data_IF_450278606478
#
_entry.id   IF_450278606478
#
_cell.length_a   1.000
_cell.length_b   1.000
_cell.length_c   1.000
_cell.angle_alpha   90.00
_cell.angle_beta   90.00
_cell.angle_gamma   90.00
#
_symmetry.space_group_name_H-M   'P 1'
#
loop_
_entity.id
_entity.type
_entity.pdbx_description
1 polymer ?
#
# COMPACT_ATOMS: atom_id res chain seq x y z
N UNK A 1 -3.17 6.14 -2.63
CA UNK A 1 -2.59 4.64 -2.13
C UNK A 1 -4.08 3.78 -1.43
N UNK A 2 -3.80 2.16 -1.64
CA UNK A 2 -4.92 1.38 -1.14
C UNK A 2 -4.42 -0.01 -0.14
N UNK A 3 -4.95 -0.27 0.78
CA UNK A 3 -4.46 -1.49 1.68
C UNK A 3 -5.16 -2.94 0.86
N UNK A 4 -4.77 -3.58 -0.15
CA UNK A 4 -5.13 -5.20 -0.70
C UNK A 4 -4.54 -5.89 -0.35
N UNK A 5 -5.46 -7.06 -0.29
CA UNK A 5 -5.33 -8.49 0.12
C UNK A 5 -4.82 -9.00 -0.75
N UNK A 6 -3.40 -9.97 -0.39
CA UNK A 6 -2.61 -10.15 -1.58
C UNK A 6 -3.69 -11.61 -1.89
N UNK A 7 -3.81 -12.11 -3.10
CA UNK A 7 -4.41 -13.19 -3.67
C UNK A 7 -3.87 -14.65 -2.77
N UNK A 8 -4.50 -15.33 -2.29
CA UNK A 8 -4.60 -16.44 -1.62
C UNK A 8 -3.96 -16.60 -0.33
N UNK A 9 -3.42 -15.22 0.55
CA UNK A 9 -3.27 -14.91 2.09
C UNK A 9 -4.47 -14.72 2.39
N UNK A 10 -4.96 -15.11 3.06
CA UNK A 10 -6.09 -14.86 4.09
C UNK A 10 -5.39 -13.65 5.19
N UNK A 11 -5.51 -12.72 5.41
CA UNK A 11 -5.48 -12.03 6.11
C UNK A 11 -3.96 -10.57 6.33
N UNK A 12 -3.29 -11.12 4.85
CA UNK A 12 -2.17 -10.40 4.79
C UNK A 12 -2.27 -9.21 3.69
N UNK A 13 -2.77 -7.71 3.95
CA UNK A 13 -2.45 -6.96 3.40
C UNK A 13 -1.28 -6.04 3.20
N UNK A 14 -1.34 -5.69 1.81
CA UNK A 14 0.29 -4.99 1.50
C UNK A 14 -0.59 -3.77 1.22
N UNK A 15 0.63 -2.50 0.95
CA UNK A 15 0.21 -1.32 0.03
C UNK A 15 0.42 -1.53 -0.86
N UNK A 16 -0.68 -1.20 -1.62
CA UNK A 16 -0.99 -0.54 -3.44
C UNK A 16 -0.84 0.79 -3.29
N UNK A 17 -0.12 0.96 -4.77
CA UNK A 17 -0.20 2.64 -5.24
C UNK A 17 -0.37 2.45 -6.91
N UNK A 18 -1.45 3.89 -6.86
CA UNK A 18 -1.42 3.92 -8.25
C UNK A 18 -1.22 5.33 -8.59
N UNK A 19 -0.61 6.04 -9.55
CA UNK A 19 -0.07 7.19 -10.02
C UNK A 19 -1.52 7.91 -10.43
N UNK A 20 -2.44 7.56 -11.24
CA UNK A 20 -3.54 7.95 -11.74
C UNK A 20 -4.59 6.99 -11.35
N UNK A 21 -5.89 7.39 -11.46
CA UNK A 21 -7.10 6.55 -11.41
C UNK A 21 -7.31 5.33 -12.54
N UNK A 22 -6.68 5.72 -13.83
CA UNK A 22 -6.73 4.94 -14.35
C UNK A 22 -5.84 3.50 -15.04
N UNK A 23 -5.02 3.92 -14.40
CA UNK A 23 -3.83 2.45 -13.76
C UNK A 23 -4.27 1.80 -13.10
N UNK A 24 -3.81 0.62 -13.42
CA UNK A 24 -3.79 -0.94 -12.36
C UNK A 24 -2.96 -0.46 -10.70
N UNK A 25 -3.96 -0.71 -9.71
CA UNK A 25 -3.19 -0.84 -9.07
C UNK A 25 -1.80 -1.67 -8.83
N UNK A 26 -0.60 -1.30 -8.23
CA UNK A 26 0.38 -2.12 -8.89
C UNK A 26 1.43 -1.78 -6.81
N UNK A 27 1.73 -3.19 -6.22
CA UNK A 27 1.84 -3.50 -5.05
C UNK A 27 3.57 -1.99 -4.78
N UNK A 28 3.03 -1.29 -3.57
CA UNK A 28 4.10 -0.57 -3.23
C UNK A 28 5.84 -0.62 -3.97
N UNK A 29 6.28 -2.12 -3.75
CA UNK A 29 7.50 -2.56 -3.93
C UNK A 29 7.88 -2.26 -5.56
N UNK A 30 6.34 -1.94 -6.60
CA UNK A 30 7.27 -1.61 -7.67
C UNK A 30 7.37 -0.25 -8.01
N UNK A 31 7.27 0.41 -7.07
CA UNK A 31 7.53 2.02 -7.41
C UNK A 31 8.93 2.29 -6.45
N UNK A 32 9.75 1.90 -6.75
CA UNK A 32 11.45 2.42 -6.14
C UNK A 32 11.57 3.39 -5.84
N UNK A 33 11.42 4.54 -6.06
CA UNK A 33 11.37 6.10 -5.80
C UNK A 33 10.69 6.28 -4.82
N UNK A 34 9.58 5.95 -4.80
CA UNK A 34 8.75 6.09 -3.43
C UNK A 34 9.10 4.67 -1.83
N UNK A 35 9.52 3.73 -1.95
CA UNK A 35 9.92 2.57 -1.02
C UNK A 35 10.52 3.41 -0.06
N UNK A 36 9.92 3.42 1.34
CA UNK A 36 10.86 3.12 2.46
C UNK A 36 11.00 1.98 2.93
N UNK A 37 12.08 1.39 3.87
CA UNK A 37 12.44 0.04 4.00
C UNK A 37 11.42 -0.25 4.84
N UNK A 38 10.36 -1.57 5.26
CA UNK A 38 9.91 -1.59 5.82
C UNK A 38 10.61 -2.02 7.39
N UNK A 39 10.11 -1.64 8.28
CA UNK A 39 10.51 -2.73 9.67
C UNK A 39 10.45 -3.99 9.62
N UNK A 40 11.02 -4.51 10.24
CA UNK A 40 11.05 -5.96 10.10
C UNK A 40 10.24 -6.60 11.31
N UNK A 41 9.27 -6.52 11.39
CA UNK A 41 8.05 -6.57 12.59
C UNK A 41 7.13 -8.11 12.21
N UNK A 42 7.81 -8.96 12.83
CA UNK A 42 6.55 -9.85 12.34
C UNK A 42 4.64 -10.01 12.98
N UNK A 43 4.35 -9.93 11.61
CA UNK A 43 2.67 -9.74 11.33
C UNK A 43 2.31 -8.14 10.83
N UNK A 44 3.61 -7.37 10.95
CA UNK A 44 3.27 -5.82 10.62
C UNK A 44 3.02 -6.00 9.02
N UNK A 45 1.97 -4.94 8.78
CA UNK A 45 1.84 -4.74 7.55
C UNK A 45 2.72 -3.95 6.14
N UNK A 46 2.95 -5.03 4.86
CA UNK A 46 3.68 -4.39 4.35
C UNK A 46 3.61 -3.40 3.32
N UNK A 47 4.50 -2.49 3.98
CA UNK A 47 4.71 -0.95 2.83
C UNK A 47 3.78 0.10 4.27
N UNK A 48 3.91 -0.50 5.46
CA UNK A 48 3.49 0.75 6.33
C UNK A 48 4.61 2.15 6.36
N UNK A 49 5.49 1.66 6.46
CA UNK A 49 6.74 2.47 6.58
C UNK A 49 6.41 3.37 5.27
N UNK A 50 6.23 3.05 3.89
CA UNK A 50 5.78 3.48 2.70
C UNK A 50 4.66 4.52 2.87
N UNK A 51 3.63 4.13 3.34
CA UNK A 51 2.16 4.42 3.75
C UNK A 51 2.57 5.49 4.53
N UNK A 52 3.22 5.80 5.75
CA UNK A 52 3.71 7.30 6.18
C UNK A 52 4.00 7.92 5.43
N UNK A 53 5.15 7.60 4.43
CA UNK A 53 6.28 8.44 4.04
C UNK A 53 5.39 9.20 3.04
N UNK A 54 4.34 8.97 1.96
CA UNK A 54 3.11 9.23 1.30
C UNK A 54 1.88 9.49 1.97
N UNK A 55 2.18 9.58 3.16
CA UNK A 55 1.18 10.43 3.70
C UNK A 55 1.42 11.83 3.96
N UNK A 56 2.77 11.48 4.10
CA UNK A 56 3.51 13.19 4.70
C UNK A 56 3.17 14.00 3.73
N UNK A 57 4.18 13.21 1.76
CA UNK A 57 3.83 13.90 0.99
C UNK A 57 2.66 14.43 -0.05
N UNK A 58 0.74 14.25 0.85
CA UNK A 58 0.21 14.27 0.21
C UNK A 58 -0.58 13.46 -0.55
N UNK A 59 -0.32 12.33 0.01
CA UNK A 59 -0.90 11.10 -1.45
C UNK A 59 -2.54 10.83 -0.41
N UNK A 60 -3.21 10.50 -0.82
CA UNK A 60 -4.86 9.85 -0.40
C UNK A 60 -4.83 8.41 0.03
N UNK A 61 -5.26 7.98 0.89
CA UNK A 61 -5.59 6.69 1.37
C UNK A 61 -6.80 6.59 0.99
N UNK A 62 -7.33 5.81 -0.06
CA UNK A 62 -8.39 5.04 -0.04
C UNK A 62 -8.99 4.11 0.15
N UNK A 63 -10.11 3.70 0.81
CA UNK A 63 -10.53 2.28 1.01
C UNK A 63 -10.30 1.16 0.45
N UNK A 64 -10.08 -0.04 1.30
CA UNK A 64 -10.05 -0.89 0.48
C UNK A 64 -11.24 -1.69 0.07
N UNK A 65 -12.47 -1.27 0.59
CA UNK A 65 -13.80 -1.63 0.67
C UNK A 65 -14.57 -0.39 0.68
N UNK A 66 -15.11 0.34 -0.57
CA UNK A 66 -16.13 1.82 -0.82
C UNK A 66 -17.46 1.00 -0.15
N UNK A 67 -17.83 -0.14 -0.28
CA UNK A 67 -19.01 -0.59 -0.23
C UNK A 67 -19.42 -1.05 1.32
N UNK A 68 -20.29 -0.31 1.77
CA UNK A 68 -21.44 -1.01 2.68
C UNK A 68 -22.19 -0.03 3.26
#
# INVERSE_FOLDING_TARGET
MCWLSRSGQDGEKILHLRCASHEPWRPYTAFGKYIEPDYQIPGGSKGFATYQKLLKAGWTLLPSNPEK
#
